data_IF_087451243519
#
_entry.id   IF_087451243519
#
_cell.length_a   1.000
_cell.length_b   1.000
_cell.length_c   1.000
_cell.angle_alpha   90.00
_cell.angle_beta   90.00
_cell.angle_gamma   90.00
#
_symmetry.space_group_name_H-M   'P 1'
#
loop_
_entity.id
_entity.type
_entity.pdbx_description
1 polymer ?
#
# COMPACT_ATOMS: atom_id res chain seq x y z
N UNK A 1 19.54 -12.36 -0.53
CA UNK A 1 19.35 -13.00 -1.86
C UNK A 1 18.52 -11.52 -2.60
N UNK A 2 19.26 -11.11 -3.84
CA UNK A 2 18.97 -10.20 -4.12
C UNK A 2 17.91 -10.01 -5.08
N UNK A 3 16.42 -10.11 -5.27
CA UNK A 3 15.11 -9.45 -5.75
C UNK A 3 15.26 -8.11 -6.82
N UNK A 4 15.13 -8.63 -8.25
CA UNK A 4 15.27 -7.59 -9.47
C UNK A 4 13.98 -7.71 -9.09
N UNK A 5 12.82 -6.68 -9.08
CA UNK A 5 11.71 -6.15 -9.31
C UNK A 5 11.14 -5.86 -10.72
N UNK A 6 10.28 -6.02 -11.33
CA UNK A 6 10.27 -5.44 -13.10
C UNK A 6 8.71 -5.66 -13.19
N UNK A 7 7.87 -4.40 -12.86
CA UNK A 7 6.42 -4.13 -13.19
C UNK A 7 6.23 -4.29 -14.14
N UNK A 8 5.36 -5.13 -15.19
CA UNK A 8 4.42 -4.90 -16.33
C UNK A 8 3.29 -5.90 -16.56
N UNK A 9 2.50 -5.14 -17.62
CA UNK A 9 1.11 -5.46 -17.82
C UNK A 9 0.80 -6.85 -18.62
N UNK A 10 0.74 -7.66 -18.35
CA UNK A 10 0.04 -8.89 -18.97
C UNK A 10 -0.40 -8.37 -20.06
N UNK A 11 -0.44 -8.75 -21.58
CA UNK A 11 -0.78 -8.51 -23.26
C UNK A 11 -1.90 -9.16 -22.99
N UNK A 12 -2.91 -9.00 -24.04
CA UNK A 12 -4.35 -9.63 -24.38
C UNK A 12 -3.97 -11.21 -24.59
N UNK A 13 -2.71 -11.55 -25.64
CA UNK A 13 -2.81 -12.82 -25.87
C UNK A 13 -1.19 -13.76 -24.83
N UNK A 14 -1.53 -12.82 -23.50
CA UNK A 14 -1.20 -14.31 -22.21
C UNK A 14 0.42 -13.98 -22.73
N UNK A 15 1.14 -13.07 -23.07
CA UNK A 15 2.60 -13.04 -23.22
C UNK A 15 2.86 -11.86 -22.15
N UNK A 16 4.14 -12.23 -21.43
CA UNK A 16 4.56 -11.23 -20.61
C UNK A 16 6.35 -11.03 -20.84
N UNK A 17 6.30 -10.02 -21.58
CA UNK A 17 7.45 -10.30 -21.83
C UNK A 17 8.91 -8.85 -20.87
N UNK A 18 9.97 -9.62 -20.73
CA UNK A 18 10.60 -8.87 -19.40
C UNK A 18 11.82 -8.31 -20.35
N UNK A 19 12.26 -7.11 -19.86
CA UNK A 19 13.36 -6.53 -20.95
C UNK A 19 14.97 -5.99 -20.16
N UNK A 20 15.65 -5.66 -20.21
CA UNK A 20 16.86 -4.83 -19.65
C UNK A 20 16.92 -5.55 -17.86
N UNK A 21 16.92 -6.93 -17.83
CA UNK A 21 17.13 -7.58 -16.87
C UNK A 21 18.74 -7.17 -16.46
N UNK A 22 19.40 -6.94 -15.53
CA UNK A 22 20.46 -6.56 -14.70
C UNK A 22 21.59 -8.30 -14.39
N UNK A 23 20.96 -9.51 -15.75
CA UNK A 23 21.72 -10.54 -15.40
C UNK A 23 22.44 -10.86 -17.24
N UNK A 24 23.45 -11.72 -17.05
CA UNK A 24 24.48 -12.10 -18.24
C UNK A 24 24.04 -13.61 -18.93
N UNK A 25 24.28 -13.46 -20.09
CA UNK A 25 24.06 -14.63 -20.99
C UNK A 25 24.12 -15.72 -20.03
N UNK A 26 23.77 -16.74 -19.60
CA UNK A 26 23.90 -18.32 -18.76
C UNK A 26 24.18 -18.31 -17.76
N UNK A 27 23.31 -16.82 -17.11
CA UNK A 27 22.90 -16.99 -15.41
C UNK A 27 21.53 -17.33 -15.60
N UNK A 28 21.66 -18.56 -14.44
CA UNK A 28 19.68 -19.23 -14.37
C UNK A 28 19.19 -18.01 -13.14
N UNK A 29 18.09 -17.84 -14.14
CA UNK A 29 17.03 -16.78 -12.97
C UNK A 29 15.83 -17.71 -12.85
N UNK A 30 15.42 -17.14 -11.49
CA UNK A 30 14.01 -17.72 -11.19
C UNK A 30 12.66 -16.81 -11.13
N UNK A 31 11.74 -17.08 -11.62
CA UNK A 31 10.60 -16.12 -12.33
C UNK A 31 9.34 -16.32 -11.48
N UNK A 32 8.80 -15.64 -10.90
CA UNK A 32 7.85 -16.06 -9.91
C UNK A 32 6.67 -14.92 -9.95
N UNK A 33 5.83 -15.63 -10.94
CA UNK A 33 4.17 -15.07 -11.41
C UNK A 33 3.10 -14.82 -10.52
N UNK A 34 2.95 -14.03 -9.76
CA UNK A 34 1.71 -14.18 -9.03
C UNK A 34 0.83 -13.01 -9.40
N UNK A 35 -1.22 -12.77 -9.47
CA UNK A 35 -1.62 -12.15 -9.52
C UNK A 35 -1.58 -11.57 -8.46
N UNK A 36 -1.52 -10.10 -8.84
CA UNK A 36 -2.05 -8.83 -7.78
C UNK A 36 -3.44 -8.98 -7.76
N UNK A 37 -3.83 -9.07 -6.72
CA UNK A 37 -5.43 -8.41 -6.47
C UNK A 37 -5.26 -6.98 -6.91
N UNK A 38 -6.52 -7.27 -7.97
CA UNK A 38 -6.47 -5.50 -8.30
C UNK A 38 -6.42 -4.87 -7.05
N UNK A 39 -5.64 -4.05 -7.11
CA UNK A 39 -5.59 -2.93 -6.34
C UNK A 39 -7.08 -2.05 -6.87
N UNK A 40 -8.15 -2.11 -5.86
CA UNK A 40 -9.02 -1.47 -6.44
C UNK A 40 -8.96 -0.14 -6.92
N UNK A 41 -8.85 0.12 -8.31
CA UNK A 41 -8.54 1.23 -8.56
C UNK A 41 -9.51 2.04 -7.49
N UNK A 42 -8.93 3.01 -6.77
CA UNK A 42 -10.09 3.84 -6.31
C UNK A 42 -10.74 4.34 -7.83
N UNK A 43 -11.50 3.54 -7.77
CA UNK A 43 -13.05 4.15 -9.14
C UNK A 43 -13.08 5.66 -8.40
N UNK A 44 -12.84 6.47 -8.99
CA UNK A 44 -13.04 7.80 -8.94
C UNK A 44 -14.68 7.50 -8.95
N UNK A 45 -15.39 7.11 -7.41
CA UNK A 45 -16.42 7.01 -7.63
C UNK A 45 -17.16 8.43 -7.61
N UNK A 46 -18.02 8.40 -8.48
CA UNK A 46 -18.78 9.53 -8.40
C UNK A 46 -19.88 9.56 -6.86
N UNK A 47 -19.85 10.76 -6.66
CA UNK A 47 -20.50 11.24 -4.98
C UNK A 47 -21.60 10.41 -5.06
N UNK A 48 -21.22 9.48 -4.29
CA UNK A 48 -22.27 8.81 -3.62
C UNK A 48 -22.00 9.71 -2.15
N UNK A 49 -24.01 9.75 -1.53
CA UNK A 49 -23.98 11.25 -0.28
C UNK A 49 -23.73 10.24 0.91
N UNK A 50 -22.66 11.14 1.58
CA UNK A 50 -22.24 10.96 2.42
C UNK A 50 -23.14 9.61 3.54
N UNK A 51 -21.91 8.82 2.98
CA UNK A 51 -21.22 7.87 4.50
C UNK A 51 -20.11 8.78 5.11
N UNK A 52 -20.15 8.85 6.28
CA UNK A 52 -19.23 9.64 7.18
C UNK A 52 -18.01 8.85 7.37
N UNK A 53 -17.52 8.50 6.16
CA UNK A 53 -16.16 7.62 6.09
C UNK A 53 -15.01 8.44 7.02
N UNK A 54 -15.07 10.12 6.78
CA UNK A 54 -13.53 10.61 7.37
C UNK A 54 -14.49 12.10 7.49
N UNK A 55 -14.95 12.14 9.05
CA UNK A 55 -15.65 13.06 9.63
C UNK A 55 -14.70 14.34 9.75
N UNK A 56 -13.48 14.22 9.81
CA UNK A 56 -12.72 15.53 10.34
C UNK A 56 -11.79 15.86 8.61
N UNK A 57 -12.22 15.06 7.54
CA UNK A 57 -11.64 15.72 6.37
C UNK A 57 -12.33 17.02 6.34
N UNK A 58 -11.31 17.65 5.72
CA UNK A 58 -11.49 19.33 5.99
C UNK A 58 -11.54 20.30 7.08
N UNK A 59 -11.89 19.67 8.38
CA UNK A 59 -11.52 20.42 9.28
C UNK A 59 -10.05 20.79 9.69
N UNK A 60 -9.72 22.28 10.54
CA UNK A 60 -8.87 22.46 11.05
C UNK A 60 -9.16 22.14 12.35
N UNK A 61 -7.98 20.83 12.60
CA UNK A 61 -7.95 20.26 14.07
C UNK A 61 -6.53 20.88 14.51
N UNK A 62 -6.45 21.57 16.13
CA UNK A 62 -5.71 21.76 16.44
C UNK A 62 -5.29 20.91 17.95
N UNK A 63 -4.16 20.83 18.20
CA UNK A 63 -3.24 20.00 19.44
C UNK A 63 -3.54 21.18 20.55
N UNK A 64 -3.79 21.22 21.46
CA UNK A 64 -3.55 22.03 22.62
C UNK A 64 -2.56 21.39 23.81
N UNK A 65 -2.21 20.51 23.45
CA UNK A 65 -1.17 19.38 24.00
C UNK A 65 -1.10 18.19 23.54
N UNK A 66 -0.39 17.72 22.56
CA UNK A 66 -0.23 16.82 21.36
C UNK A 66 0.98 16.34 22.17
N UNK A 67 1.37 15.81 23.58
CA UNK A 67 2.63 15.25 24.10
C UNK A 67 2.01 14.78 25.51
N UNK A 68 1.00 15.05 26.08
CA UNK A 68 0.19 14.55 27.22
C UNK A 68 -0.56 13.31 26.84
N UNK A 69 -0.01 12.29 27.86
CA UNK A 69 -0.68 11.05 27.28
C UNK A 69 -2.37 11.35 27.58
N UNK A 70 -2.91 10.54 26.57
CA UNK A 70 -4.45 9.90 25.88
C UNK A 70 -5.20 9.61 27.01
N UNK A 71 -4.27 9.13 27.71
CA UNK A 71 -5.55 8.53 29.50
C UNK A 71 -4.01 8.49 30.38
N UNK A 72 -4.81 8.40 31.59
CA UNK A 72 -4.13 8.72 32.63
C UNK A 72 -3.37 7.31 33.36
N UNK A 73 -2.31 7.71 34.13
CA UNK A 73 -1.31 6.74 34.05
C UNK A 73 -1.68 5.33 34.64
N UNK A 74 -2.69 5.46 35.48
CA UNK A 74 -2.94 4.46 36.15
C UNK A 74 -3.75 3.17 35.01
N UNK A 75 -3.92 3.89 33.82
CA UNK A 75 -5.00 2.71 33.38
C UNK A 75 -4.29 2.49 31.84
N UNK A 76 -2.78 3.15 32.07
CA UNK A 76 -1.83 2.38 31.77
C UNK A 76 -1.68 0.37 31.88
N UNK A 77 -1.37 -0.56 31.10
CA UNK A 77 -1.49 -2.01 31.35
C UNK A 77 -0.32 -1.97 31.27
N UNK A 78 0.98 -1.39 31.55
CA UNK A 78 2.65 -1.37 31.64
C UNK A 78 3.04 -1.47 32.56
N UNK A 79 2.09 -1.05 33.80
CA UNK A 79 2.12 -0.93 35.32
C UNK A 79 2.08 -2.62 36.04
N UNK A 80 3.20 -3.24 35.81
CA UNK A 80 3.13 -4.91 35.87
C UNK A 80 4.39 -4.98 36.50
#
# INVERSE_FOLDING_TARGET
MNAYKVETVLTEDGTLKLQGLPFHAGDVVEVIIRERAKLQRVEISTPFPDSNQHPLRGKVVRYDDPFEPAVPLEDWEALH
#
